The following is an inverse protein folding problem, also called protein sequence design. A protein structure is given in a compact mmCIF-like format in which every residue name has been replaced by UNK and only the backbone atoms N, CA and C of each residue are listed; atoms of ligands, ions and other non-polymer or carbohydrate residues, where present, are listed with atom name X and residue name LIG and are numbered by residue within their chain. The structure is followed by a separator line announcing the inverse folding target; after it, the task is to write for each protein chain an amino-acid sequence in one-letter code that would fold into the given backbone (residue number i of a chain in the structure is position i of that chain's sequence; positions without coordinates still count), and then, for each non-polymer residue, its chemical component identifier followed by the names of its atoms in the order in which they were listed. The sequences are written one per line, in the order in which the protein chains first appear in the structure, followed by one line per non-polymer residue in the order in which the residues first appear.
data_IF_120769739368
#
_entry.id   IF_120769739368
#
_cell.length_a   1.000
_cell.length_b   1.000
_cell.length_c   1.000
_cell.angle_alpha   90.00
_cell.angle_beta   90.00
_cell.angle_gamma   90.00
#
_symmetry.space_group_name_H-M   'P 1'
#
loop_
_entity.id
_entity.type
_entity.pdbx_description
1 polymer ?
#
# COMPACT_ATOMS: atom_id res chain seq x y z
N UNK A 1 52.69 37.09 53.11
CA UNK A 1 53.00 36.15 52.74
C UNK A 1 51.93 35.03 52.59
N UNK A 2 51.35 34.33 51.45
CA UNK A 2 51.69 34.41 49.92
C UNK A 2 50.36 35.11 49.44
N UNK A 3 50.03 35.56 48.28
CA UNK A 3 50.46 35.69 46.53
C UNK A 3 50.23 34.35 46.59
N UNK A 4 48.77 33.90 45.40
CA UNK A 4 49.19 35.03 44.11
C UNK A 4 48.15 33.93 43.29
N UNK A 5 46.96 34.95 42.38
CA UNK A 5 46.54 34.16 40.83
C UNK A 5 45.57 33.31 40.74
N UNK A 6 44.82 34.38 40.51
CA UNK A 6 43.74 33.36 39.44
C UNK A 6 43.83 33.19 37.97
N UNK A 7 43.27 32.45 37.11
CA UNK A 7 43.08 32.66 36.10
C UNK A 7 41.56 32.08 35.62
N UNK A 8 40.78 33.47 35.15
CA UNK A 8 40.65 33.26 33.97
C UNK A 8 39.56 32.50 33.45
N UNK A 9 38.25 32.90 33.38
CA UNK A 9 37.26 32.20 33.27
C UNK A 9 37.50 32.51 31.17
N UNK A 10 37.65 31.65 30.55
CA UNK A 10 37.10 31.25 29.28
C UNK A 10 35.74 31.09 28.86
N UNK A 11 34.97 32.00 28.72
CA UNK A 11 33.75 31.33 28.21
C UNK A 11 33.72 31.30 26.92
N UNK A 12 34.08 30.75 26.50
CA UNK A 12 34.28 30.44 24.72
C UNK A 12 32.56 30.20 24.14
N UNK A 13 31.22 31.02 24.30
CA UNK A 13 30.23 31.10 23.66
C UNK A 13 30.40 29.94 22.03
N UNK A 14 30.60 28.78 22.54
CA UNK A 14 30.26 28.46 20.81
C UNK A 14 28.73 27.97 20.60
N UNK A 15 28.68 29.47 19.83
CA UNK A 15 27.15 29.15 19.13
C UNK A 15 27.45 28.10 17.84
N UNK A 16 26.96 27.13 18.68
CA UNK A 16 26.38 26.29 17.52
C UNK A 16 25.34 26.53 17.15
N UNK A 17 24.90 27.32 15.48
CA UNK A 17 23.76 27.17 14.83
C UNK A 17 23.09 25.84 15.22
N UNK A 18 22.24 26.10 16.13
CA UNK A 18 21.32 24.89 15.96
C UNK A 18 20.46 24.68 14.93
N UNK A 19 21.35 23.31 13.95
CA UNK A 19 20.50 22.91 13.27
C UNK A 19 18.76 22.43 13.52
N UNK A 20 18.24 23.29 13.09
CA UNK A 20 16.96 23.09 13.00
C UNK A 20 16.34 21.68 12.03
N UNK A 21 16.73 20.60 12.62
CA UNK A 21 16.40 19.35 12.11
C UNK A 21 15.09 20.20 11.59
N UNK A 22 15.02 19.97 9.75
CA UNK A 22 13.59 19.80 9.53
C UNK A 22 12.61 19.15 10.11
N UNK A 23 11.48 19.82 10.70
CA UNK A 23 10.71 18.66 10.81
C UNK A 23 10.19 17.84 9.93
N UNK A 24 9.64 16.59 10.53
CA UNK A 24 9.22 15.81 9.10
C UNK A 24 7.91 16.46 8.54
N UNK A 25 7.89 16.64 7.43
CA UNK A 25 6.81 16.84 6.12
C UNK A 25 5.42 16.30 7.48
N UNK A 26 4.61 16.99 7.87
CA UNK A 26 3.52 16.95 8.49
C UNK A 26 3.21 16.34 7.09
N UNK A 27 2.52 14.65 7.18
CA UNK A 27 1.85 14.15 6.42
C UNK A 27 0.26 14.64 6.17
N UNK A 28 -0.45 14.33 5.51
CA UNK A 28 -1.95 15.09 5.12
C UNK A 28 -2.78 14.53 5.89
N UNK A 29 -2.97 14.44 6.94
CA UNK A 29 -3.72 13.88 8.59
C UNK A 29 -4.66 14.42 8.31
N UNK A 30 -5.01 15.75 8.65
CA UNK A 30 -6.29 16.19 8.58
C UNK A 30 -6.86 15.92 7.64
N UNK A 31 -6.47 16.22 6.12
CA UNK A 31 -7.16 15.34 5.11
C UNK A 31 -7.72 13.85 4.97
N UNK A 32 -6.47 13.11 5.51
CA UNK A 32 -6.88 11.63 5.59
C UNK A 32 -8.13 11.18 6.15
N UNK A 33 -8.25 12.35 7.78
CA UNK A 33 -9.71 12.09 8.27
C UNK A 33 -10.77 12.64 7.46
N UNK A 34 -10.60 14.01 6.92
CA UNK A 34 -11.66 14.26 5.95
C UNK A 34 -12.39 13.20 4.66
N UNK A 35 -11.30 12.90 4.14
CA UNK A 35 -11.40 10.97 3.42
C UNK A 35 -12.24 10.30 3.94
N UNK A 36 -11.75 9.77 5.21
CA UNK A 36 -12.08 8.73 6.09
C UNK A 36 -13.54 9.13 6.43
N UNK A 37 -13.81 10.23 6.56
CA UNK A 37 -14.89 10.74 7.21
C UNK A 37 -16.01 10.44 5.73
N UNK A 38 -15.64 11.40 4.75
CA UNK A 38 -16.45 10.99 3.72
C UNK A 38 -16.69 9.75 3.29
N UNK A 39 -15.86 8.86 3.18
CA UNK A 39 -16.16 7.54 2.77
C UNK A 39 -17.13 6.84 3.67
N UNK A 40 -17.20 7.06 5.26
CA UNK A 40 -18.02 6.46 5.70
C UNK A 40 -19.32 7.22 5.76
N UNK A 41 -19.57 8.30 5.18
CA UNK A 41 -20.55 9.08 4.90
C UNK A 41 -21.16 8.73 3.53
N UNK A 42 -20.70 7.61 2.82
CA UNK A 42 -21.06 7.59 1.58
C UNK A 42 -20.98 8.65 0.71
N UNK A 43 -20.06 9.89 0.74
CA UNK A 43 -19.44 10.55 0.38
C UNK A 43 -18.43 10.60 -0.75
N UNK A 44 -18.40 9.91 -1.66
CA UNK A 44 -17.33 9.55 -2.50
C UNK A 44 -16.16 10.83 -3.18
N UNK A 45 -17.40 11.21 -4.05
CA UNK A 45 -16.59 12.46 -5.02
C UNK A 45 -15.99 13.44 -3.86
N UNK A 46 -16.52 14.16 -2.63
CA UNK A 46 -15.56 14.71 -1.81
C UNK A 46 -14.03 14.23 -1.28
N UNK A 47 -14.07 12.58 -0.84
CA UNK A 47 -13.10 11.92 -1.03
C UNK A 47 -12.00 11.86 -1.95
N UNK A 48 -12.55 11.81 -3.37
CA UNK A 48 -12.07 11.98 -4.08
C UNK A 48 -11.08 13.12 -5.20
N UNK A 49 -12.03 14.26 -4.55
CA UNK A 49 -11.47 16.03 -4.79
C UNK A 49 -10.63 15.79 -3.93
N UNK A 50 -10.63 15.72 -2.88
CA UNK A 50 -9.59 15.88 -1.76
C UNK A 50 -7.95 15.08 -2.09
N UNK A 51 -8.50 13.82 -2.56
CA UNK A 51 -7.02 12.87 -2.99
C UNK A 51 -6.32 13.39 -4.40
N UNK A 52 -6.92 14.10 -5.03
CA UNK A 52 -5.92 14.64 -6.00
C UNK A 52 -4.41 15.39 -5.72
N UNK A 53 -5.38 16.31 -4.76
CA UNK A 53 -3.93 17.31 -4.25
C UNK A 53 -2.57 16.44 -3.56
N UNK A 54 -3.58 15.45 -2.81
CA UNK A 54 -2.48 14.21 -1.44
C UNK A 54 -1.35 13.69 -2.60
N UNK A 55 -2.48 13.14 -3.45
CA UNK A 55 -1.37 12.19 -4.67
C UNK A 55 -0.07 12.84 -5.00
N UNK A 56 -0.40 14.35 -5.29
CA UNK A 56 0.54 15.17 -6.01
C UNK A 56 1.84 15.92 -5.36
N UNK A 57 1.11 16.26 -4.21
CA UNK A 57 1.98 16.66 -3.23
C UNK A 57 2.62 15.18 -2.44
N UNK A 58 2.65 14.41 -2.13
CA UNK A 58 3.03 13.13 -1.54
C UNK A 58 4.30 13.03 -2.73
N UNK A 59 4.07 12.65 -4.22
CA UNK A 59 4.79 12.40 -5.15
C UNK A 59 5.95 13.04 -5.04
N UNK A 60 5.74 14.48 -4.74
CA UNK A 60 6.69 15.76 -4.93
C UNK A 60 7.58 15.24 -3.95
N UNK A 61 6.94 15.22 -2.74
CA UNK A 61 7.43 14.81 -1.16
C UNK A 61 8.22 13.33 -1.47
N UNK A 62 8.09 12.68 -2.12
CA UNK A 62 8.75 11.39 -2.17
C UNK A 62 8.37 10.41 -0.93
N UNK A 63 6.91 11.35 -0.82
CA UNK A 63 6.24 9.99 0.38
C UNK A 63 5.43 8.84 -0.05
N UNK A 64 6.52 7.61 -0.30
CA UNK A 64 5.96 6.66 -1.15
C UNK A 64 4.86 5.54 -0.45
N UNK A 65 4.72 5.81 0.95
CA UNK A 65 3.48 4.82 1.61
C UNK A 65 2.50 5.36 1.23
N UNK A 66 2.30 7.03 1.11
CA UNK A 66 1.31 7.59 1.36
C UNK A 66 1.10 8.30 -0.22
N UNK A 67 1.70 8.01 -1.20
CA UNK A 67 1.06 8.17 -2.38
C UNK A 67 1.01 6.40 -2.74
N UNK A 68 1.13 5.38 -2.18
CA UNK A 68 0.44 4.19 -2.73
C UNK A 68 -1.19 3.93 -1.93
N UNK A 69 -0.83 4.88 -0.52
CA UNK A 69 -2.63 4.96 0.10
C UNK A 69 -3.35 6.10 -1.12
N UNK A 70 -2.52 7.06 -1.71
CA UNK A 70 -3.91 7.57 -2.44
C UNK A 70 -4.28 7.04 -3.78
N UNK A 71 -3.08 6.32 -4.44
CA UNK A 71 -3.68 5.46 -5.43
C UNK A 71 -4.51 4.28 -4.82
N UNK A 72 -4.61 3.92 -4.14
CA UNK A 72 -5.54 2.72 -3.75
C UNK A 72 -6.83 3.16 -3.26
N UNK A 73 -7.09 4.46 -2.69
CA UNK A 73 -8.06 4.83 -1.69
C UNK A 73 -8.93 5.65 -3.62
N UNK A 74 -7.81 6.40 -4.13
CA UNK A 74 -8.78 6.92 -5.53
C UNK A 74 -9.22 5.81 -6.27
N UNK A 75 -8.66 4.92 -6.49
CA UNK A 75 -9.36 3.45 -6.89
C UNK A 75 -10.51 2.63 -6.77
N UNK A 76 -10.25 2.77 -4.88
CA UNK A 76 -11.72 2.41 -4.28
C UNK A 76 -13.18 3.52 -4.23
N UNK A 77 -12.93 4.13 -4.10
CA UNK A 77 -13.41 5.45 -4.33
C UNK A 77 -14.40 5.74 -5.84
N UNK A 78 -13.05 5.80 -6.84
CA UNK A 78 -14.14 5.45 -7.93
C UNK A 78 -14.67 4.19 -8.66
N UNK A 79 -14.72 3.32 -7.71
CA UNK A 79 -15.22 2.02 -7.85
C UNK A 79 -16.56 1.64 -6.89
N UNK A 80 -16.56 3.23 -6.15
CA UNK A 80 -17.62 3.09 -4.72
C UNK A 80 -19.19 2.65 -5.22
N UNK A 81 -19.82 3.23 -6.47
CA UNK A 81 -20.67 3.03 -6.48
C UNK A 81 -21.13 1.45 -7.13
N UNK A 82 -20.11 0.43 -7.27
CA UNK A 82 -20.08 -0.58 -7.74
C UNK A 82 -20.59 -2.49 -6.75
N UNK A 83 -20.68 -3.20 -6.99
CA UNK A 83 -20.85 -3.91 -5.83
C UNK A 83 -18.96 -5.04 -5.80
N UNK A 84 -19.30 -5.39 -4.18
CA UNK A 84 -17.72 -5.61 -4.22
C UNK A 84 -17.38 -6.85 -4.64
N UNK A 85 -18.43 -7.39 -5.45
CA UNK A 85 -18.37 -8.84 -6.42
C UNK A 85 -18.10 -8.07 -8.21
N UNK A 86 -17.83 -6.66 -8.56
CA UNK A 86 -17.71 -6.30 -9.74
C UNK A 86 -15.88 -6.16 -9.87
N UNK A 87 -15.41 -6.83 -11.20
CA UNK A 87 -14.02 -6.77 -10.94
C UNK A 87 -13.16 -5.62 -11.52
N UNK A 88 -14.30 -4.22 -11.76
CA UNK A 88 -13.78 -3.06 -12.52
C UNK A 88 -12.78 -2.67 -11.68
N UNK A 89 -12.87 -2.83 -10.24
CA UNK A 89 -11.22 -2.02 -8.80
C UNK A 89 -10.35 -2.93 -9.36
N UNK A 90 -10.50 -4.02 -9.95
CA UNK A 90 -8.90 -4.92 -10.16
C UNK A 90 -8.68 -4.59 -11.29
N UNK A 91 -8.85 -4.03 -12.18
CA UNK A 91 -8.73 -3.76 -13.74
C UNK A 91 -8.54 -2.37 -13.55
N UNK A 92 -9.14 -1.38 -12.77
CA UNK A 92 -8.48 0.18 -12.59
C UNK A 92 -7.18 -0.03 -11.51
N UNK A 93 -7.34 -0.86 -10.68
CA UNK A 93 -6.10 -0.94 -10.12
C UNK A 93 -4.63 -1.38 -10.88
N UNK A 94 -4.95 -2.10 -11.50
CA UNK A 94 -3.78 -2.73 -12.36
C UNK A 94 -3.26 -1.81 -13.71
N UNK A 95 -3.85 -0.96 -14.34
CA UNK A 95 -3.92 0.51 -15.04
C UNK A 95 -3.32 1.10 -14.09
N UNK A 96 -3.79 1.48 -12.71
CA UNK A 96 -3.04 2.14 -12.08
C UNK A 96 -1.62 2.39 -12.06
N UNK A 97 -1.93 0.80 -11.31
CA UNK A 97 0.37 -0.07 -11.06
C UNK A 97 0.93 0.56 -12.30
N UNK A 98 0.57 0.70 -13.58
CA UNK A 98 1.27 0.54 -14.76
C UNK A 98 1.81 2.32 -14.70
N UNK A 99 1.15 2.86 -14.41
CA UNK A 99 1.59 5.03 -14.17
C UNK A 99 2.25 5.28 -12.94
N UNK A 100 2.12 3.95 -11.57
CA UNK A 100 2.95 4.12 -10.60
C UNK A 100 4.22 4.59 -10.74
N UNK A 101 4.52 5.44 -9.76
CA UNK A 101 6.19 5.48 -9.01
C UNK A 101 6.69 3.87 -9.01
N UNK A 102 7.99 3.65 -9.50
CA UNK A 102 7.94 2.34 -9.76
C UNK A 102 8.65 2.33 -7.62
N UNK A 103 8.63 2.77 -6.92
CA UNK A 103 8.65 2.72 -5.62
C UNK A 103 7.62 2.40 -4.82
N UNK A 104 6.73 2.81 -5.67
CA UNK A 104 5.18 2.16 -4.86
C UNK A 104 4.67 0.97 -5.34
N UNK A 105 5.02 0.34 -6.67
CA UNK A 105 4.39 -0.76 -7.61
C UNK A 105 4.69 -2.20 -6.60
N UNK A 106 5.74 -2.25 -5.79
CA UNK A 106 5.14 -3.61 -4.53
C UNK A 106 4.07 -3.34 -4.22
N UNK A 107 3.78 -2.66 -3.34
CA UNK A 107 3.06 -2.74 -2.37
C UNK A 107 1.76 -2.36 -2.97
N UNK A 108 1.55 -1.47 -4.24
CA UNK A 108 0.29 -1.68 -5.05
C UNK A 108 0.22 -2.76 -5.50
N UNK A 109 0.75 -3.79 -6.38
CA UNK A 109 0.60 -5.51 -6.60
C UNK A 109 0.20 -6.32 -5.34
N UNK A 110 1.09 -5.87 -3.91
CA UNK A 110 0.62 -6.85 -2.68
C UNK A 110 -0.66 -6.31 -2.34
N UNK A 111 -1.20 -5.48 -2.67
CA UNK A 111 -2.93 -4.72 -2.58
C UNK A 111 -3.82 -5.45 -3.67
N UNK A 112 -3.02 -5.56 -4.92
CA UNK A 112 -3.83 -6.08 -5.85
C UNK A 112 -4.15 -7.80 -5.49
N UNK A 113 -2.89 -8.22 -4.98
CA UNK A 113 -2.85 -9.50 -4.68
C UNK A 113 -4.41 -10.07 -3.50
N UNK A 114 -4.18 -9.00 -2.30
CA UNK A 114 -4.98 -9.55 -1.82
C UNK A 114 -6.67 -8.72 -2.47
N UNK A 115 -6.86 -8.22 -3.12
CA UNK A 115 -8.16 -7.67 -3.74
C UNK A 115 -8.36 -8.85 -4.62
N UNK A 116 -7.47 -9.54 -5.47
CA UNK A 116 -8.25 -10.77 -6.46
C UNK A 116 -8.28 -11.77 -5.67
N UNK A 117 -7.88 -12.17 -4.17
CA UNK A 117 -8.52 -13.03 -3.31
C UNK A 117 -9.56 -12.85 -2.77
N UNK A 118 -10.39 -11.54 -2.52
CA UNK A 118 -11.52 -11.18 -1.48
C UNK A 118 -12.55 -11.25 -2.94
N UNK A 119 -12.45 -10.31 -4.09
CA UNK A 119 -12.89 -11.03 -4.96
C UNK A 119 -13.28 -12.21 -5.46
N UNK A 120 -12.01 -13.53 -5.11
CA UNK A 120 -12.25 -14.55 -5.67
C UNK A 120 -13.56 -14.98 -4.31
N UNK A 121 -13.62 -14.70 -2.99
CA UNK A 121 -13.94 -15.24 -1.98
C UNK A 121 -15.07 -14.56 -1.97
N UNK A 122 -15.99 -13.16 -3.07
CA UNK A 122 -17.10 -12.67 -2.92
C UNK A 122 -17.71 -13.58 -4.36
N UNK A 123 -17.13 -14.13 -4.95
CA UNK A 123 -17.45 -14.87 -5.76
C UNK A 123 -17.64 -16.42 -5.93
N UNK A 124 -16.96 -16.85 -5.05
CA UNK A 124 -16.98 -18.28 -4.78
C UNK A 124 -18.29 -19.19 -5.67
N UNK A 125 -19.56 -18.79 -5.14
CA UNK A 125 -20.32 -19.23 -5.70
C UNK A 125 -20.73 -19.47 -7.33
N UNK A 126 -20.15 -18.47 -8.03
CA UNK A 126 -20.49 -18.61 -9.35
C UNK A 126 -19.27 -18.76 -9.83
N UNK A 127 -17.74 -19.36 -9.44
CA UNK A 127 -16.62 -20.08 -9.78
C UNK A 127 -16.42 -21.73 -9.80
N UNK A 128 -17.16 -21.94 -8.78
CA UNK A 128 -18.63 -23.38 -8.45
C UNK A 128 -18.84 -24.37 -9.36
N UNK A 129 -19.67 -22.88 -9.90
CA UNK A 129 -20.88 -23.31 -11.09
C UNK A 129 -20.25 -23.43 -12.40
N UNK A 130 -19.31 -23.17 -12.66
CA UNK A 130 -17.95 -23.32 -13.81
C UNK A 130 -17.75 -24.78 -14.57
N UNK A 131 -17.84 -25.01 -15.42
CA UNK A 131 -16.53 -26.27 -16.07
C UNK A 131 -15.95 -25.31 -16.41
N UNK A 132 -14.67 -26.36 -16.13
CA UNK A 132 -12.77 -26.18 -16.41
C UNK A 132 -13.60 -25.36 -18.37
N UNK A 133 -12.69 -24.79 -18.43
CA UNK A 133 -12.47 -24.30 -19.78
C UNK A 133 -10.78 -24.41 -19.87
N UNK A 134 -11.15 -25.31 -21.38
CA UNK A 134 -9.42 -25.31 -21.84
C UNK A 134 -9.17 -23.96 -22.51
N UNK A 135 -9.16 -23.19 -21.56
CA UNK A 135 -8.05 -21.50 -22.12
C UNK A 135 -6.63 -21.61 -22.30
N UNK A 136 -5.95 -21.37 -22.87
CA UNK A 136 -4.41 -21.36 -23.14
C UNK A 136 -3.84 -20.20 -21.76
N UNK A 137 -3.00 -20.82 -20.60
CA UNK A 137 -2.29 -19.90 -19.67
C UNK A 137 -1.90 -18.82 -20.24
N UNK A 138 -1.85 -18.45 -21.00
CA UNK A 138 -0.37 -17.66 -21.74
C UNK A 138 -0.88 -15.98 -21.83
N UNK A 139 -2.41 -15.62 -21.96
CA UNK A 139 -2.64 -14.03 -21.73
C UNK A 139 -3.47 -13.76 -20.43
N UNK A 140 -2.82 -12.70 -19.43
CA UNK A 140 -3.37 -12.26 -18.27
C UNK A 140 -4.20 -11.35 -18.59
N UNK A 141 -5.36 -11.12 -18.74
CA UNK A 141 -6.78 -10.41 -19.18
C UNK A 141 -7.54 -10.44 -18.13
N UNK A 142 -7.33 -9.33 -17.55
CA UNK A 142 -8.24 -8.99 -16.10
C UNK A 142 -10.12 -8.47 -16.27
N UNK A 143 -10.17 -8.18 -17.61
CA UNK A 143 -10.93 -7.42 -18.01
C UNK A 143 -11.99 -8.90 -18.45
N UNK A 144 -11.26 -10.38 -18.44
CA UNK A 144 -12.32 -11.64 -19.11
C UNK A 144 -12.19 -12.49 -17.62
N UNK A 145 -11.76 -11.53 -16.16
CA UNK A 145 -11.74 -12.14 -14.91
C UNK A 145 -12.91 -13.19 -14.65
N UNK A 146 -14.34 -12.28 -15.35
CA UNK A 146 -15.96 -12.99 -15.07
C UNK A 146 -16.20 -14.16 -15.70
N UNK A 147 -15.07 -14.22 -16.64
CA UNK A 147 -15.43 -15.42 -17.50
C UNK A 147 -14.51 -16.59 -16.90
N UNK A 148 -13.53 -16.42 -16.40
CA UNK A 148 -12.05 -17.68 -16.04
C UNK A 148 -12.98 -18.33 -14.90
N UNK A 149 -12.98 -19.78 -14.79
CA UNK A 149 -13.11 -20.95 -14.00
C UNK A 149 -12.19 -20.80 -12.75
N UNK A 150 -12.79 -22.00 -12.37
CA UNK A 150 -11.85 -21.47 -10.53
C UNK A 150 -10.52 -22.45 -10.46
N UNK A 151 -9.84 -22.88 -11.35
CA UNK A 151 -8.42 -22.98 -11.69
C UNK A 151 -7.45 -21.80 -12.22
N UNK A 152 -8.27 -21.33 -13.51
CA UNK A 152 -7.63 -19.74 -13.82
C UNK A 152 -7.70 -18.50 -12.61
N UNK A 153 -8.92 -18.57 -11.68
CA UNK A 153 -8.69 -17.03 -11.09
C UNK A 153 -7.95 -17.77 -9.60
N UNK A 154 -7.87 -19.39 -9.11
CA UNK A 154 -6.53 -19.73 -8.03
C UNK A 154 -5.13 -19.29 -8.90
N UNK A 155 -4.94 -19.99 -10.20
CA UNK A 155 -3.81 -19.50 -10.43
C UNK A 155 -3.49 -17.85 -10.43
N UNK A 156 -4.22 -17.57 -11.24
CA UNK A 156 -3.97 -15.62 -10.99
C UNK A 156 -3.39 -15.15 -9.83
N UNK A 157 -4.11 -15.61 -8.33
CA UNK A 157 -3.89 -14.96 -7.29
C UNK A 157 -2.64 -15.74 -6.79
N UNK A 158 -2.03 -16.95 -7.38
CA UNK A 158 -1.02 -17.79 -6.63
C UNK A 158 0.33 -16.60 -7.52
N UNK A 159 0.11 -16.72 -8.85
CA UNK A 159 0.99 -15.99 -9.63
C UNK A 159 1.32 -14.36 -9.16
N UNK A 160 0.28 -13.89 -8.92
CA UNK A 160 0.18 -12.34 -8.01
C UNK A 160 0.86 -12.20 -7.03
N UNK A 161 0.79 -13.29 -5.89
CA UNK A 161 1.16 -13.47 -4.64
C UNK A 161 3.19 -13.78 -4.95
N UNK A 162 3.21 -14.71 -5.87
CA UNK A 162 5.13 -15.54 -6.26
C UNK A 162 5.33 -14.03 -7.18
N UNK A 163 4.90 -13.26 -7.76
CA UNK A 163 5.38 -12.12 -8.37
C UNK A 163 5.76 -10.79 -7.42
N UNK A 164 4.74 -10.62 -6.32
CA UNK A 164 5.37 -9.81 -5.70
C UNK A 164 6.33 -10.08 -4.35
N UNK A 165 6.33 -11.68 -4.56
CA UNK A 165 7.46 -11.99 -3.26
C UNK A 165 8.86 -12.86 -3.87
N UNK A 166 9.13 -13.08 -5.13
CA UNK A 166 10.15 -13.21 -5.85
C UNK A 166 10.94 -11.77 -6.41
N UNK A 167 10.47 -10.71 -6.22
CA UNK A 167 11.43 -10.18 -6.52
C UNK A 167 12.64 -9.46 -5.32
N UNK A 168 14.03 -9.80 -5.45
CA UNK A 168 15.08 -9.80 -4.35
C UNK A 168 14.84 -8.31 -3.92
N UNK A 169 14.87 -7.75 -4.79
CA UNK A 169 14.99 -6.40 -4.10
C UNK A 169 13.54 -5.18 -3.41
N UNK A 170 12.68 -5.80 -4.16
CA UNK A 170 11.06 -5.24 -3.67
C UNK A 170 11.08 -4.95 -2.32
N UNK A 171 9.70 -5.99 -1.97
CA UNK A 171 8.92 -5.98 -0.61
C UNK A 171 10.22 -5.96 0.70
N UNK A 172 11.04 -6.65 0.40
CA UNK A 172 12.47 -7.12 1.38
C UNK A 172 13.02 -5.49 2.02
N UNK A 173 12.61 -4.92 0.44
CA UNK A 173 13.34 -3.41 1.13
C UNK A 173 13.13 -2.30 1.61
N UNK A 174 11.62 -2.64 1.62
CA UNK A 174 10.93 -1.80 2.51
C UNK A 174 10.01 -1.70 3.70
N UNK A 175 10.77 -1.17 4.85
CA UNK A 175 10.64 -1.18 6.12
C UNK A 175 8.98 -1.42 6.83
N UNK A 176 7.96 -1.55 7.66
CA UNK A 176 6.88 -1.67 7.35
C UNK A 176 7.23 -0.32 8.40
N UNK A 177 7.87 -0.09 9.14
CA UNK A 177 7.70 1.10 9.87
C UNK A 177 7.73 2.35 8.88
N UNK A 178 8.03 2.43 7.69
CA UNK A 178 7.59 3.65 6.23
C UNK A 178 6.62 3.63 5.90
N UNK A 179 5.82 2.42 6.03
CA UNK A 179 4.57 2.36 5.41
C UNK A 179 3.14 2.45 6.31
N UNK A 180 3.50 3.21 7.74
CA UNK A 180 2.83 2.98 8.22
C UNK A 180 1.08 4.00 7.88
N UNK A 181 0.91 4.63 6.69
CA UNK A 181 -0.40 4.85 6.24
C UNK A 181 -0.74 3.80 5.23
N UNK A 182 0.13 2.82 5.04
CA UNK A 182 -0.84 1.40 4.65
C UNK A 182 -0.81 0.31 5.47
N UNK A 183 -0.03 0.36 6.54
CA UNK A 183 0.04 -0.99 7.09
C UNK A 183 -0.40 -0.41 8.79
N UNK A 184 -1.03 -1.12 9.48
CA UNK A 184 -1.46 -0.38 11.01
C UNK A 184 -0.41 -1.40 12.13
N UNK A 185 0.27 -1.14 12.60
CA UNK A 185 1.01 -1.81 13.48
C UNK A 185 0.32 -2.94 14.39
N UNK A 186 1.12 -3.85 14.03
CA UNK A 186 0.25 -5.18 14.49
C UNK A 186 0.88 -5.51 16.21
N UNK A 187 0.48 -5.84 16.99
CA UNK A 187 0.94 -6.14 18.28
C UNK A 187 2.01 -6.71 18.79
N UNK A 188 2.35 -6.83 17.70
CA UNK A 188 4.08 -8.40 17.28
C UNK A 188 4.35 -7.08 16.63
N UNK A 189 5.75 -6.50 17.83
CA UNK A 189 6.13 -5.09 17.19
C UNK A 189 7.26 -5.81 16.41
N UNK A 190 7.84 -4.46 15.29
CA UNK A 190 8.38 -4.85 14.19
C UNK A 190 9.62 -5.77 13.96
N UNK A 191 10.35 -6.38 15.08
CA UNK A 191 11.06 -7.71 15.04
C UNK A 191 10.61 -8.94 14.51
N UNK A 192 9.38 -8.98 14.46
CA UNK A 192 8.63 -10.12 13.66
C UNK A 192 7.86 -9.83 12.45
N UNK A 193 7.97 -8.95 11.93
CA UNK A 193 7.29 -8.17 10.57
C UNK A 193 8.45 -7.29 10.33
N UNK A 194 9.62 -7.23 9.71
CA UNK A 194 10.31 -6.04 9.80
C UNK A 194 9.80 -5.24 8.53
N UNK A 195 9.36 -6.28 7.12
CA UNK A 195 9.37 -5.14 5.97
C UNK A 195 8.03 -5.82 5.71
N UNK A 196 7.52 -5.28 4.54
CA UNK A 196 6.20 -5.65 3.41
C UNK A 196 6.19 -6.84 3.15
N UNK A 197 7.54 -7.11 2.70
CA UNK A 197 7.52 -8.62 2.90
C UNK A 197 6.53 -9.26 3.57
N UNK A 198 7.11 -9.68 4.89
CA UNK A 198 6.75 -10.18 5.76
C UNK A 198 5.50 -10.18 5.96
N UNK A 199 4.26 -9.24 5.85
CA UNK A 199 3.01 -8.67 5.45
C UNK A 199 2.36 -9.52 4.46
N UNK A 200 2.92 -9.65 3.27
CA UNK A 200 2.29 -10.43 1.82
C UNK A 200 2.65 -11.94 2.31
N UNK A 201 3.75 -12.44 2.72
CA UNK A 201 3.76 -13.90 2.97
C UNK A 201 3.30 -14.20 3.88
N UNK A 202 2.15 -13.94 4.85
CA UNK A 202 1.39 -13.73 6.18
C UNK A 202 -0.12 -14.53 5.31
N UNK A 203 -0.15 -13.15 4.15
CA UNK A 203 -1.04 -13.29 3.27
C UNK A 203 -1.87 -14.02 2.27
N UNK A 204 -0.08 -14.83 2.09
CA UNK A 204 -0.23 -15.74 0.77
C UNK A 204 -0.26 -17.12 1.52
N UNK A 205 -0.16 -17.39 2.53
CA UNK A 205 0.09 -17.97 3.34
C UNK A 205 -1.96 -18.63 4.00
N UNK A 206 -1.59 -17.63 4.36
CA UNK A 206 -3.67 -17.44 4.99
C UNK A 206 -4.35 -17.87 3.15
N UNK A 207 -3.72 -17.63 2.03
CA UNK A 207 -4.75 -17.94 0.57
C UNK A 207 -4.70 -19.36 0.45
N UNK A 208 -2.95 -19.72 0.73
CA UNK A 208 -2.87 -21.39 0.33
C UNK A 208 -3.50 -22.30 1.63
N UNK A 209 -3.76 -21.76 2.80
CA UNK A 209 -4.95 -22.52 3.95
C UNK A 209 -6.14 -22.27 3.55
N UNK A 210 -6.93 -21.51 2.54
CA UNK A 210 -8.35 -21.81 2.28
C UNK A 210 -8.46 -22.94 1.02
N UNK A 211 -7.61 -23.79 0.86
CA UNK A 211 -7.89 -24.42 -0.10
C UNK A 211 -7.97 -24.68 -1.62
#
# INVERSE_FOLDING_TARGET
MNRHILPILCFVVCWVPMLVAAEPLESHQDEWQLITKAIREGKPKTGRDLLVGIEQDAINSEQWDEVARAIATRVLLENSDRPGDDPQRLIDLDAAIQGAPVQTRGALQAIQANWTWNFFQMNRWRFAQRTTQVQSDTNRDLSEINSWDLRRIVLEIRDQFEKVLSDDGGLKGLPVKDWAMLIEAGSMGDAYRPTLWDVVVRDAIAFHQTG
#
